data_IF_936512642243
#
_entry.id   IF_936512642243
#
_cell.length_a   1.000
_cell.length_b   1.000
_cell.length_c   1.000
_cell.angle_alpha   90.00
_cell.angle_beta   90.00
_cell.angle_gamma   90.00
#
_symmetry.space_group_name_H-M   'P 1'
#
loop_
_entity.id
_entity.type
_entity.pdbx_description
1 polymer ?
#
# COMPACT_ATOMS: atom_id res chain seq x y z
N UNK A 1 -0.01 20.36 5.27
CA UNK A 1 0.76 19.19 5.94
C UNK A 1 1.32 18.54 6.27
N UNK A 2 2.46 17.87 6.11
CA UNK A 2 3.17 16.71 6.34
C UNK A 2 3.31 16.03 7.19
N UNK A 3 3.07 14.73 8.01
CA UNK A 3 3.58 14.11 8.90
C UNK A 3 4.54 12.58 8.27
N UNK A 4 5.25 12.38 8.61
CA UNK A 4 5.64 10.86 7.58
C UNK A 4 6.94 10.55 8.82
N UNK A 5 7.32 9.17 8.91
CA UNK A 5 8.72 8.44 8.98
C UNK A 5 9.61 8.85 8.04
N UNK A 6 10.34 9.46 8.16
CA UNK A 6 11.49 10.29 7.83
C UNK A 6 12.92 9.42 8.05
N UNK A 7 12.70 8.68 9.59
CA UNK A 7 13.78 7.85 9.98
C UNK A 7 12.69 7.08 10.75
N UNK A 8 13.25 5.87 11.09
CA UNK A 8 13.23 4.98 12.26
C UNK A 8 13.26 3.53 11.20
N UNK A 9 12.03 2.81 11.68
CA UNK A 9 11.50 1.61 11.55
C UNK A 9 11.03 1.83 10.06
N UNK A 10 10.25 2.55 10.00
CA UNK A 10 9.62 3.07 8.93
C UNK A 10 9.89 3.70 7.65
N UNK A 11 11.10 4.49 7.88
CA UNK A 11 11.84 5.40 7.25
C UNK A 11 12.08 5.63 5.59
N UNK A 12 12.10 4.71 4.68
CA UNK A 12 12.16 4.16 3.69
C UNK A 12 11.31 4.62 3.28
N UNK A 13 10.28 3.90 3.28
CA UNK A 13 8.83 4.07 2.67
C UNK A 13 8.03 5.70 3.11
N UNK A 14 8.20 5.95 3.43
CA UNK A 14 7.78 7.23 4.44
C UNK A 14 8.55 7.96 3.41
N UNK A 15 9.80 8.31 3.28
CA UNK A 15 10.59 9.06 2.41
C UNK A 15 10.18 8.68 1.03
N UNK A 16 9.75 7.80 0.55
CA UNK A 16 9.33 7.53 -0.85
C UNK A 16 8.03 8.22 -0.86
N UNK A 17 7.25 7.87 -0.23
CA UNK A 17 6.13 8.75 -0.24
C UNK A 17 6.10 10.25 -0.05
N UNK A 18 7.30 11.02 0.41
CA UNK A 18 7.24 12.13 0.54
C UNK A 18 7.69 12.67 -1.11
N UNK A 19 9.12 11.71 -1.70
CA UNK A 19 9.09 12.25 -2.86
C UNK A 19 7.75 12.15 -4.24
N UNK A 20 7.25 10.96 -3.66
CA UNK A 20 6.06 11.33 -4.86
C UNK A 20 5.40 12.66 -4.29
N UNK A 21 4.81 13.03 -2.93
CA UNK A 21 3.99 14.50 -2.75
C UNK A 21 4.69 15.68 -3.60
N UNK A 22 5.86 15.91 -2.94
CA UNK A 22 7.15 16.63 -3.68
C UNK A 22 7.23 16.98 -5.48
N UNK A 23 7.25 15.89 -5.81
CA UNK A 23 7.34 15.44 -7.60
C UNK A 23 5.86 16.21 -8.04
N UNK A 24 4.63 15.49 -7.11
CA UNK A 24 3.25 16.08 -7.52
C UNK A 24 3.38 17.53 -7.54
N UNK A 25 3.79 18.42 -6.53
CA UNK A 25 3.79 19.72 -6.16
C UNK A 25 4.36 20.50 -6.62
N UNK A 26 5.50 20.06 -7.31
CA UNK A 26 6.38 20.59 -8.25
C UNK A 26 6.12 21.02 -9.31
N UNK A 27 5.31 19.83 -10.29
CA UNK A 27 4.80 19.95 -11.16
C UNK A 27 3.32 20.78 -11.49
N UNK A 28 2.81 20.53 -10.45
CA UNK A 28 1.37 21.75 -10.08
C UNK A 28 1.83 23.06 -9.88
N UNK A 29 3.12 23.49 -9.16
CA UNK A 29 3.54 24.46 -9.19
C UNK A 29 3.93 25.23 -10.07
N UNK A 30 4.63 24.48 -11.22
CA UNK A 30 5.29 24.83 -12.80
C UNK A 30 3.97 25.52 -13.06
N UNK A 31 2.70 25.28 -12.91
CA UNK A 31 1.86 25.63 -13.81
C UNK A 31 1.16 26.40 -13.13
N UNK A 32 1.60 26.84 -12.13
CA UNK A 32 1.47 28.58 -11.40
C UNK A 32 0.90 27.62 -10.11
N UNK A 33 0.47 26.31 -9.64
CA UNK A 33 -0.04 25.67 -8.88
C UNK A 33 -1.73 25.88 -8.95
N UNK A 34 -2.77 26.04 -7.89
CA UNK A 34 -4.27 25.56 -7.89
C UNK A 34 -4.76 26.42 -8.12
N UNK A 35 -5.75 26.25 -8.81
CA UNK A 35 -6.74 27.66 -9.32
C UNK A 35 -8.10 27.46 -8.23
N UNK A 36 -7.85 28.64 -7.19
CA UNK A 36 -8.95 29.12 -6.34
C UNK A 36 -9.89 29.92 -6.76
N UNK A 37 -10.92 29.98 -6.76
CA UNK A 37 -12.08 30.52 -7.49
C UNK A 37 -12.55 31.88 -6.80
N UNK A 38 -12.65 31.76 -5.15
CA UNK A 38 -12.66 32.89 -4.65
C UNK A 38 -11.53 33.80 -4.25
N UNK A 39 -10.15 33.57 -4.82
CA UNK A 39 -9.03 34.53 -4.74
C UNK A 39 -8.89 35.05 -6.12
N UNK A 40 -9.45 34.25 -6.96
CA UNK A 40 -9.23 34.65 -8.90
C UNK A 40 -8.09 34.33 -9.04
N UNK A 41 -7.25 33.66 -8.90
CA UNK A 41 -5.82 33.24 -8.86
C UNK A 41 -5.58 31.88 -8.51
N UNK A 42 -4.24 31.27 -9.46
CA UNK A 42 -3.52 30.56 -9.05
C UNK A 42 -2.66 30.53 -7.48
N UNK A 43 -2.97 29.54 -6.81
CA UNK A 43 -1.94 29.21 -5.78
C UNK A 43 -1.13 28.24 -5.52
N UNK A 44 0.23 28.19 -5.55
CA UNK A 44 1.34 27.02 -5.17
C UNK A 44 0.96 26.64 -4.28
N UNK A 45 0.86 24.97 -3.70
CA UNK A 45 1.76 24.32 -2.63
C UNK A 45 2.79 24.91 -1.81
N UNK A 46 2.39 24.95 -0.90
CA UNK A 46 3.75 25.16 0.45
C UNK A 46 4.11 24.16 1.34
N UNK A 47 5.04 23.12 1.48
CA UNK A 47 5.14 22.19 2.13
C UNK A 47 5.45 22.51 4.12
N UNK A 48 4.64 22.14 4.74
CA UNK A 48 5.11 21.89 6.03
C UNK A 48 6.02 20.29 6.43
N UNK A 49 6.51 20.04 6.51
CA UNK A 49 7.05 18.61 6.92
C UNK A 49 7.57 18.18 8.28
N UNK A 50 6.98 17.56 8.86
CA UNK A 50 7.49 16.52 10.42
C UNK A 50 7.96 15.20 10.13
N UNK A 51 9.07 14.97 10.88
CA UNK A 51 9.17 13.47 10.75
C UNK A 51 8.84 13.00 12.39
N UNK A 52 8.23 12.01 11.84
CA UNK A 52 7.68 11.34 13.38
C UNK A 52 8.26 10.26 14.14
N UNK A 53 9.58 10.08 13.30
CA UNK A 53 10.93 8.85 13.32
C UNK A 53 10.05 7.08 13.52
N UNK A 54 9.15 6.83 13.39
CA UNK A 54 8.14 5.85 13.02
C UNK A 54 7.65 5.90 14.86
N UNK A 55 7.10 6.59 15.45
CA UNK A 55 7.06 6.56 16.77
C UNK A 55 5.33 7.20 16.37
N UNK A 56 4.33 6.44 17.11
CA UNK A 56 3.09 6.68 16.97
C UNK A 56 2.36 7.56 18.23
N UNK A 57 2.93 8.11 19.13
CA UNK A 57 3.31 9.18 20.25
C UNK A 57 3.63 10.67 19.48
N UNK A 58 4.56 10.56 19.24
CA UNK A 58 4.66 11.46 18.63
C UNK A 58 4.06 12.00 17.04
N UNK A 59 3.85 11.27 16.36
CA UNK A 59 3.16 11.28 14.89
C UNK A 59 1.56 12.12 15.44
N UNK A 60 1.14 11.67 16.66
CA UNK A 60 -0.47 12.65 17.12
C UNK A 60 -0.10 13.81 17.42
N UNK A 61 1.43 13.78 17.85
CA UNK A 61 1.49 15.57 18.52
C UNK A 61 1.89 16.04 17.30
N UNK A 62 2.59 15.91 16.21
CA UNK A 62 3.21 16.44 15.11
C UNK A 62 1.82 16.80 14.43
N UNK A 63 0.37 15.71 14.05
CA UNK A 63 -0.65 16.08 13.42
C UNK A 63 -1.75 16.96 14.34
N UNK A 64 -1.35 16.91 15.46
CA UNK A 64 -2.09 18.05 16.44
C UNK A 64 -1.42 19.71 16.10
N UNK A 65 0.27 19.55 16.28
CA UNK A 65 0.38 20.78 15.93
C UNK A 65 0.26 21.50 14.52
N UNK A 66 0.42 20.39 13.58
CA UNK A 66 0.72 20.93 12.20
C UNK A 66 -1.07 21.40 12.03
N UNK A 67 -1.87 20.95 12.60
CA UNK A 67 -3.86 21.21 12.08
C UNK A 67 -4.10 22.08 12.92
N UNK A 68 -3.32 22.61 14.39
CA UNK A 68 -3.68 23.36 15.32
C UNK A 68 -2.85 25.39 15.06
N UNK A 69 -1.41 24.75 14.87
CA UNK A 69 -0.33 26.01 14.67
C UNK A 69 0.34 26.14 13.41
N UNK A 70 0.18 25.25 12.73
CA UNK A 70 0.78 25.28 11.48
C UNK A 70 -0.48 26.63 10.03
N UNK A 71 -1.41 26.30 10.21
CA UNK A 71 -2.79 26.88 9.92
C UNK A 71 -2.83 26.25 8.43
N UNK A 72 -2.50 25.09 8.32
CA UNK A 72 -2.85 24.41 7.37
C UNK A 72 -4.20 24.08 6.60
N UNK A 73 -4.05 23.79 5.01
CA UNK A 73 -5.81 23.73 4.50
C UNK A 73 -6.15 21.89 4.50
N UNK A 74 -4.90 21.00 4.67
CA UNK A 74 -5.10 19.79 4.50
C UNK A 74 -3.74 19.25 5.51
N UNK A 75 -3.81 18.18 5.87
CA UNK A 75 -2.89 17.54 5.97
C UNK A 75 -2.57 15.92 5.35
N UNK A 76 -1.41 15.87 4.62
CA UNK A 76 -0.84 14.17 3.73
C UNK A 76 -0.38 13.66 5.23
N UNK A 77 -0.38 12.02 5.60
CA UNK A 77 0.00 11.17 6.32
C UNK A 77 -1.05 10.27 6.51
N UNK A 78 -0.57 9.08 6.78
CA UNK A 78 0.76 8.61 7.54
C UNK A 78 1.41 7.26 6.02
N UNK A 79 2.54 7.38 6.76
CA UNK A 79 2.91 6.19 5.99
C UNK A 79 2.68 4.94 7.40
N UNK A 80 2.55 3.51 6.83
CA UNK A 80 2.13 1.97 7.29
C UNK A 80 0.69 2.64 8.09
N UNK A 81 -0.36 2.02 8.15
CA UNK A 81 -1.90 1.67 8.87
C UNK A 81 -1.64 1.61 10.38
N UNK A 82 -0.77 1.08 11.29
CA UNK A 82 -0.19 2.03 12.59
C UNK A 82 -0.18 3.02 12.72
N UNK A 83 0.75 4.03 12.24
CA UNK A 83 0.46 5.38 12.16
C UNK A 83 -0.23 6.25 11.51
N UNK A 84 -1.33 5.75 10.83
CA UNK A 84 -2.72 6.21 10.20
C UNK A 84 -3.83 5.56 11.42
N UNK A 85 -3.64 4.80 11.59
CA UNK A 85 -4.65 5.09 12.84
C UNK A 85 -4.45 5.80 13.91
N UNK A 86 -3.53 6.13 14.92
CA UNK A 86 -3.21 6.84 15.19
C UNK A 86 -3.22 8.59 14.86
N UNK A 87 -2.64 8.52 13.71
CA UNK A 87 -2.73 9.99 13.04
C UNK A 87 -4.54 10.24 12.72
N UNK A 88 -5.22 9.21 12.64
CA UNK A 88 -6.28 9.63 12.34
C UNK A 88 -7.69 10.11 13.39
N UNK A 89 -6.99 9.81 14.36
CA UNK A 89 -8.01 10.23 15.71
C UNK A 89 -8.02 11.96 15.94
N UNK A 90 -7.44 12.64 15.25
CA UNK A 90 -6.83 14.09 14.94
C UNK A 90 -7.89 15.18 14.54
N UNK A 91 -7.95 14.01 12.92
CA UNK A 91 -8.61 15.39 12.15
C UNK A 91 -10.07 16.00 12.11
N UNK A 92 -10.96 15.49 12.93
CA UNK A 92 -12.51 15.72 13.21
C UNK A 92 -12.29 16.49 14.35
N UNK A 93 -11.40 16.67 15.38
CA UNK A 93 -11.44 17.85 16.35
C UNK A 93 -10.97 18.85 16.06
N UNK A 94 -9.67 19.29 15.13
CA UNK A 94 -9.54 20.25 14.40
C UNK A 94 -9.90 20.85 13.09
N UNK A 95 -10.94 20.06 12.26
CA UNK A 95 -11.97 19.92 11.46
C UNK A 95 -10.78 20.88 9.93
N UNK A 96 -9.64 20.08 9.67
CA UNK A 96 -8.78 19.86 9.26
C UNK A 96 -8.67 18.19 8.54
N UNK A 97 -9.35 18.35 6.60
CA UNK A 97 -9.10 17.50 6.09
C UNK A 97 -7.84 16.87 5.63
N UNK A 98 -7.62 15.15 6.51
CA UNK A 98 -6.26 14.05 6.21
C UNK A 98 -6.34 13.39 5.18
N UNK A 99 -5.05 13.06 4.40
CA UNK A 99 -5.14 12.28 2.95
C UNK A 99 -4.18 11.22 3.42
N UNK A 100 -4.55 9.93 3.48
CA UNK A 100 -3.02 8.96 3.70
C UNK A 100 -3.39 8.82 2.48
N UNK A 101 -1.82 8.52 1.88
CA UNK A 101 -1.29 7.59 1.47
C UNK A 101 -0.78 6.10 1.35
N UNK A 102 -0.99 6.00 2.48
CA UNK A 102 -0.19 4.33 2.90
C UNK A 102 -0.70 3.78 4.49
N UNK A 103 -1.87 4.59 4.54
CA UNK A 103 -2.76 3.48 5.59
C UNK A 103 -3.93 2.72 4.81
N UNK A 104 -3.83 1.46 4.63
CA UNK A 104 -4.55 0.75 4.13
C UNK A 104 -6.17 -0.28 4.68
N UNK A 105 -5.73 -0.54 5.70
CA UNK A 105 -6.32 -0.72 7.20
C UNK A 105 -8.20 -0.18 6.96
N UNK A 106 -9.00 -0.94 6.41
CA UNK A 106 -10.41 -0.63 7.20
C UNK A 106 -11.10 -0.06 8.18
N UNK A 107 -10.16 -0.43 9.39
CA UNK A 107 -10.90 -0.20 10.90
C UNK A 107 -10.47 0.95 10.70
N UNK A 108 -9.11 2.30 10.33
CA UNK A 108 -9.09 3.10 10.41
C UNK A 108 -10.49 4.32 9.77
N UNK A 109 -11.00 3.57 8.81
CA UNK A 109 -12.15 4.51 8.24
C UNK A 109 -13.63 3.85 8.57
N UNK A 110 -13.73 3.18 9.46
CA UNK A 110 -14.56 2.50 9.00
C UNK A 110 -15.70 3.07 10.67
N UNK A 111 -14.75 4.32 11.51
CA UNK A 111 -15.07 4.60 12.74
C UNK A 111 -16.20 5.82 12.81
N UNK A 112 -16.79 6.20 11.26
CA UNK A 112 -17.52 7.57 11.30
C UNK A 112 -17.13 8.66 11.24
N UNK A 113 -15.68 8.54 11.44
CA UNK A 113 -14.98 9.83 11.02
C UNK A 113 -15.04 10.89 9.68
N UNK A 114 -15.10 11.70 9.87
CA UNK A 114 -15.81 12.74 8.49
C UNK A 114 -14.46 13.67 7.71
N UNK A 115 -13.47 13.65 8.25
CA UNK A 115 -12.18 14.18 7.78
C UNK A 115 -11.03 13.34 7.38
N UNK A 116 -11.42 12.18 7.36
CA UNK A 116 -9.69 11.64 6.73
C UNK A 116 -10.19 10.94 5.69
N UNK A 117 -9.57 10.80 4.48
CA UNK A 117 -9.68 9.85 3.17
C UNK A 117 -8.42 8.73 3.23
N UNK A 118 -8.12 8.03 2.66
CA UNK A 118 -7.66 6.96 1.93
C UNK A 118 -7.24 6.79 1.09
N UNK A 119 -6.36 6.87 0.23
CA UNK A 119 -5.42 6.65 -1.04
C UNK A 119 -6.01 4.81 -1.52
N UNK A 120 -5.43 4.46 -0.24
CA UNK A 120 -5.25 2.43 -0.51
C UNK A 120 -6.43 1.84 -0.55
N UNK A 121 -6.77 1.30 -1.06
CA UNK A 121 -7.96 0.15 -1.25
C UNK A 121 -7.90 -0.35 0.06
N UNK A 122 -8.78 -1.19 0.81
CA UNK A 122 -9.06 -1.97 1.87
C UNK A 122 -8.17 -3.28 1.68
N UNK A 123 -6.90 -3.87 3.02
CA UNK A 123 -6.15 -4.82 2.53
C UNK A 123 -7.22 -5.79 2.84
N UNK A 124 -7.99 -5.88 3.28
CA UNK A 124 -9.07 -7.23 3.16
C UNK A 124 -8.99 -7.54 1.56
N UNK A 125 -9.69 -6.43 0.67
CA UNK A 125 -9.38 -6.91 -0.49
C UNK A 125 -8.21 -7.46 -0.99
N UNK A 126 -6.64 -6.96 -0.29
CA UNK A 126 -5.56 -7.07 -0.84
C UNK A 126 -5.36 -8.96 -0.77
N UNK A 127 -5.59 -9.27 0.33
CA UNK A 127 -6.02 -10.98 0.66
C UNK A 127 -6.56 -11.19 -0.41
N UNK A 128 -7.73 -11.08 -0.40
CA UNK A 128 -9.30 -11.54 -1.11
C UNK A 128 -8.61 -11.42 -2.69
N UNK A 129 -7.69 -10.63 -3.09
CA UNK A 129 -7.15 -10.48 -4.77
C UNK A 129 -6.44 -11.69 -4.73
N UNK A 130 -5.98 -12.03 -3.71
CA UNK A 130 -4.48 -12.78 -3.86
C UNK A 130 -4.90 -14.23 -3.79
N UNK A 131 -6.00 -14.35 -3.40
CA UNK A 131 -6.83 -15.65 -3.04
C UNK A 131 -7.61 -15.44 -4.73
N UNK A 132 -8.70 -14.81 -5.33
CA UNK A 132 -8.56 -14.64 -6.66
C UNK A 132 -7.77 -14.96 -7.55
N UNK A 133 -6.52 -14.60 -7.75
CA UNK A 133 -5.46 -15.27 -8.69
C UNK A 133 -5.26 -16.32 -8.53
N UNK A 134 -4.88 -16.93 -6.91
CA UNK A 134 -4.66 -18.12 -6.73
C UNK A 134 -5.55 -19.40 -7.70
N UNK A 135 -6.99 -19.04 -7.53
CA UNK A 135 -8.05 -19.34 -7.55
C UNK A 135 -8.27 -19.42 -9.33
N UNK A 136 -7.66 -18.56 -10.05
CA UNK A 136 -7.58 -18.24 -11.61
C UNK A 136 -6.48 -19.51 -11.74
N UNK A 137 -5.70 -19.81 -11.22
CA UNK A 137 -5.05 -20.69 -11.45
C UNK A 137 -5.28 -21.78 -11.65
N UNK A 138 -6.22 -21.98 -10.81
CA UNK A 138 -6.68 -23.77 -10.37
C UNK A 138 -7.74 -23.85 -11.50
N UNK A 139 -8.64 -22.64 -11.96
CA UNK A 139 -9.19 -23.44 -12.90
C UNK A 139 -8.77 -23.34 -14.33
N UNK A 140 -7.38 -21.95 -14.62
CA UNK A 140 -6.42 -22.79 -15.64
C UNK A 140 -6.01 -23.59 -15.96
N UNK A 141 -6.17 -24.97 -14.93
CA UNK A 141 -5.43 -26.19 -14.39
C UNK A 141 -3.84 -26.05 -14.22
N UNK A 142 -2.84 -24.98 -13.86
CA UNK A 142 -1.94 -24.66 -13.24
C UNK A 142 -1.71 -24.93 -11.69
N UNK A 143 -2.91 -25.00 -10.92
CA UNK A 143 -2.46 -25.52 -10.08
C UNK A 143 -3.83 -26.04 -9.57
N UNK A 144 -3.62 -27.43 -8.57
CA UNK A 144 -4.63 -28.38 -8.24
C UNK A 144 -5.59 -27.83 -7.49
N UNK A 145 -6.51 -28.49 -7.25
CA UNK A 145 -8.16 -28.08 -6.52
C UNK A 145 -7.81 -28.91 -5.05
N UNK A 146 -7.57 -28.15 -3.72
CA UNK A 146 -7.66 -28.40 -2.26
C UNK A 146 -6.42 -28.46 -1.70
N UNK A 147 -5.50 -27.62 -2.75
CA UNK A 147 -4.11 -27.21 -1.72
C UNK A 147 -4.14 -26.40 -0.52
N UNK A 148 -2.96 -26.81 0.23
CA UNK A 148 -3.29 -26.23 1.28
C UNK A 148 -2.29 -24.94 1.41
N UNK A 149 -2.99 -24.33 2.66
CA UNK A 149 -2.78 -22.56 2.59
C UNK A 149 -2.26 -22.80 4.21
N UNK A 150 -0.94 -21.93 4.42
CA UNK A 150 -0.57 -21.43 5.78
C UNK A 150 -0.89 -19.94 5.63
N UNK A 151 -0.95 -19.31 6.59
CA UNK A 151 -1.07 -17.71 6.98
C UNK A 151 0.25 -17.67 8.05
N UNK A 152 0.63 -16.71 7.66
CA UNK A 152 1.42 -16.10 8.98
C UNK A 152 1.50 -14.74 8.94
N UNK A 153 0.76 -13.74 9.41
CA UNK A 153 0.49 -12.37 9.25
C UNK A 153 0.94 -11.79 10.54
N UNK A 154 1.69 -10.31 10.67
CA UNK A 154 2.07 -9.28 11.42
C UNK A 154 0.44 -9.39 12.39
N UNK A 155 0.33 -8.74 13.56
CA UNK A 155 -0.47 -8.75 15.02
C UNK A 155 -0.66 -7.22 14.93
N UNK A 156 -1.35 -6.92 13.18
CA UNK A 156 -1.54 -5.60 13.24
C UNK A 156 -3.25 -5.65 12.73
N UNK A 157 -3.99 -4.40 12.26
CA UNK A 157 -4.89 -4.68 11.76
C UNK A 157 -5.04 -4.69 10.70
N UNK A 158 -3.43 -4.21 9.40
CA UNK A 158 -2.72 -4.79 8.33
C UNK A 158 -3.16 -5.78 8.26
N UNK A 159 -2.27 -7.10 8.80
CA UNK A 159 -2.42 -8.35 8.95
C UNK A 159 -3.26 -9.24 9.22
N UNK A 160 -4.36 -9.11 10.14
CA UNK A 160 -5.37 -9.25 9.88
C UNK A 160 -6.67 -9.19 8.85
N UNK A 161 -6.38 -8.00 8.37
CA UNK A 161 -7.47 -8.03 7.39
C UNK A 161 -6.82 -8.49 6.29
N UNK A 162 -5.79 -8.66 6.08
CA UNK A 162 -5.06 -9.71 4.94
C UNK A 162 -6.02 -10.94 5.21
N UNK A 163 -5.48 -11.29 5.89
CA UNK A 163 -6.05 -12.52 6.71
C UNK A 163 -7.23 -13.10 7.29
N UNK A 164 -8.17 -11.93 6.71
CA UNK A 164 -9.32 -12.27 6.32
C UNK A 164 -9.82 -12.22 5.08
N UNK A 165 -9.30 -11.36 4.66
CA UNK A 165 -9.59 -11.53 2.76
C UNK A 165 -9.53 -12.93 2.25
N UNK A 166 -8.35 -13.46 2.51
CA UNK A 166 -7.75 -14.92 2.53
C UNK A 166 -8.48 -15.59 3.25
N UNK A 167 -9.35 -15.63 4.29
CA UNK A 167 -10.13 -16.77 4.68
C UNK A 167 -11.76 -16.50 3.74
N UNK A 168 -12.31 -15.17 3.57
CA UNK A 168 -13.25 -15.13 3.22
C UNK A 168 -13.59 -15.35 2.12
N UNK A 169 -12.70 -15.07 1.24
CA UNK A 169 -12.28 -16.25 -0.66
C UNK A 169 -12.45 -17.56 -0.81
N UNK A 170 -11.69 -17.99 0.69
CA UNK A 170 -11.70 -19.70 0.81
C UNK A 170 -12.98 -19.80 1.39
N UNK A 171 -13.99 -19.78 2.30
CA UNK A 171 -14.65 -19.91 2.19
C UNK A 171 -16.42 -19.61 1.50
N UNK A 172 -15.98 -18.55 0.55
CA UNK A 172 -16.82 -17.97 -0.70
C UNK A 172 -16.52 -19.56 -1.89
N UNK A 173 -15.29 -20.02 -1.87
CA UNK A 173 -15.25 -20.99 -2.95
C UNK A 173 -14.87 -22.22 -2.20
N UNK A 174 -15.95 -22.86 -1.44
CA UNK A 174 -15.44 -24.20 -0.96
C UNK A 174 -14.48 -25.58 -1.54
N UNK A 175 -13.60 -25.66 -1.14
CA UNK A 175 -13.17 -27.18 -2.52
C UNK A 175 -12.12 -26.90 -2.94
N UNK A 176 -11.61 -25.35 -2.99
CA UNK A 176 -10.84 -24.74 -4.38
C UNK A 176 -9.44 -24.74 -3.82
N UNK A 177 -9.37 -24.42 -1.81
CA UNK A 177 -8.29 -24.70 -1.04
C UNK A 177 -8.40 -25.00 0.24
N UNK A 178 -7.33 -25.06 1.21
CA UNK A 178 -7.99 -25.03 2.54
C UNK A 178 -6.82 -24.82 3.58
N UNK A 179 -7.03 -23.99 4.13
CA UNK A 179 -6.44 -23.12 5.30
C UNK A 179 -6.51 -24.11 6.44
N UNK A 180 -5.00 -24.58 7.09
CA UNK A 180 -4.69 -25.30 7.48
C UNK A 180 -3.50 -24.93 8.70
N UNK A 181 -3.28 -23.66 8.32
CA UNK A 181 -2.13 -22.86 9.43
C UNK A 181 -2.56 -21.26 9.25
N UNK A 182 -3.15 -20.95 10.52
CA UNK A 182 -3.44 -19.38 10.72
C UNK A 182 -2.76 -19.00 12.00
N UNK A 183 -1.34 -17.96 11.88
CA UNK A 183 -1.20 -17.46 13.06
C UNK A 183 -0.76 -16.12 12.51
N UNK A 184 -0.74 -15.61 13.70
CA UNK A 184 -0.04 -13.53 13.99
C UNK A 184 1.12 -13.80 14.93
N UNK A 185 2.45 -13.13 14.37
CA UNK A 185 3.40 -12.40 14.84
C UNK A 185 3.85 -11.31 15.19
N UNK A 186 3.95 -10.72 16.91
CA UNK A 186 4.50 -9.51 16.82
C UNK A 186 5.39 -8.96 16.00
N UNK A 187 4.76 -7.99 15.10
CA UNK A 187 5.65 -6.66 14.11
C UNK A 187 6.96 -6.38 15.23
N UNK A 188 7.95 -6.37 14.42
CA UNK A 188 9.03 -5.82 15.41
C UNK A 188 10.27 -7.65 15.31
N UNK A 189 9.69 -8.25 15.42
CA UNK A 189 10.23 -9.66 15.64
C UNK A 189 11.93 -10.02 15.09
N UNK A 190 12.64 -10.41 15.60
CA UNK A 190 14.02 -10.91 15.27
C UNK A 190 13.78 -12.15 15.28
N UNK A 191 13.18 -13.39 15.65
CA UNK A 191 13.59 -14.72 15.60
C UNK A 191 11.91 -15.12 15.52
N UNK A 192 11.17 -15.61 13.88
CA UNK A 192 10.67 -16.25 13.69
C UNK A 192 10.41 -17.77 13.98
N UNK A 193 11.49 -18.80 14.34
CA UNK A 193 11.63 -19.83 14.51
C UNK A 193 10.28 -20.68 14.90
N UNK A 194 10.58 -20.31 15.81
CA UNK A 194 8.77 -20.48 16.67
C UNK A 194 7.93 -21.16 15.61
N UNK A 195 7.15 -19.82 15.24
CA UNK A 195 6.27 -20.25 14.01
C UNK A 195 6.02 -20.52 12.81
N UNK A 196 7.70 -20.78 12.72
CA UNK A 196 7.79 -20.95 10.94
C UNK A 196 7.90 -23.20 11.35
N UNK A 197 8.62 -23.54 12.80
CA UNK A 197 8.43 -24.71 12.84
C UNK A 197 7.21 -25.09 13.22
N UNK A 198 5.97 -24.70 13.89
CA UNK A 198 4.62 -24.88 13.67
C UNK A 198 3.91 -24.98 12.40
N UNK A 199 4.54 -23.97 11.64
CA UNK A 199 3.65 -24.33 10.13
C UNK A 199 4.35 -25.67 9.34
N UNK A 200 5.71 -25.60 10.06
CA UNK A 200 6.24 -27.00 8.91
C UNK A 200 5.59 -27.63 9.48
N UNK A 201 4.91 -27.62 10.47
CA UNK A 201 4.41 -29.36 11.00
C UNK A 201 2.84 -29.56 10.74
N UNK A 202 2.09 -28.31 9.88
CA UNK A 202 1.07 -28.05 9.20
C UNK A 202 0.85 -28.70 7.77
N UNK A 203 2.38 -28.57 7.44
CA UNK A 203 2.56 -29.52 6.12
C UNK A 203 1.43 -28.59 4.94
N UNK A 204 1.20 -27.35 4.82
CA UNK A 204 0.86 -26.29 3.94
C UNK A 204 1.78 -26.53 2.53
N UNK A 205 1.04 -25.96 1.24
CA UNK A 205 1.50 -26.64 -0.32
C UNK A 205 1.74 -24.55 -0.42
N UNK A 206 1.19 -24.04 -0.48
CA UNK A 206 1.39 -22.61 -0.41
C UNK A 206 1.46 -22.01 0.83
N UNK A 207 2.33 -20.98 1.00
CA UNK A 207 2.69 -19.88 2.25
C UNK A 207 1.88 -18.32 2.22
N UNK A 208 1.12 -18.06 2.75
CA UNK A 208 0.73 -16.64 1.95
C UNK A 208 1.35 -15.97 3.55
N UNK A 209 1.82 -14.90 3.90
CA UNK A 209 2.71 -13.82 4.55
C UNK A 209 2.04 -12.70 4.50
N UNK A 210 1.64 -11.74 5.53
CA UNK A 210 1.39 -10.42 5.23
C UNK A 210 2.72 -9.60 6.18
N UNK A 211 3.62 -8.92 6.18
CA UNK A 211 4.63 -8.45 6.87
C UNK A 211 5.34 -7.09 6.52
N UNK A 212 5.66 -6.72 7.33
CA UNK A 212 6.52 -5.14 6.90
C UNK A 212 7.99 -5.96 6.54
N UNK A 213 8.83 -4.95 5.96
CA UNK A 213 9.51 -5.03 4.90
C UNK A 213 10.94 -5.89 5.56
N UNK A 214 11.54 -5.29 6.94
CA UNK A 214 12.24 -6.03 8.00
C UNK A 214 11.87 -7.30 8.73
N UNK A 215 10.49 -7.72 8.90
CA UNK A 215 9.73 -8.99 9.60
C UNK A 215 9.75 -9.74 8.75
N UNK A 216 9.78 -9.16 6.77
CA UNK A 216 9.43 -10.39 6.09
C UNK A 216 10.78 -10.55 5.72
N UNK A 217 11.72 -9.67 5.81
CA UNK A 217 13.40 -10.27 5.41
C UNK A 217 13.87 -10.83 6.04
N UNK A 218 13.61 -11.02 7.40
CA UNK A 218 14.14 -11.84 8.49
C UNK A 218 13.23 -12.80 8.67
N UNK A 219 12.22 -13.08 8.54
CA UNK A 219 11.60 -14.18 8.62
C UNK A 219 11.45 -15.27 7.46
N UNK A 220 12.04 -14.73 6.24
CA UNK A 220 12.27 -15.62 4.81
C UNK A 220 13.41 -16.11 4.56
N UNK A 221 14.75 -15.22 5.58
CA UNK A 221 15.72 -16.12 5.87
C UNK A 221 16.08 -17.21 6.58
N UNK A 222 15.36 -16.83 8.02
CA UNK A 222 15.12 -18.46 8.61
C UNK A 222 14.08 -18.96 7.90
N UNK A 223 13.16 -18.72 7.15
CA UNK A 223 12.12 -19.85 6.40
C UNK A 223 13.60 -20.69 5.63
N UNK A 224 14.13 -20.08 4.43
CA UNK A 224 14.93 -20.66 4.30
C UNK A 224 16.30 -21.36 4.56
N UNK A 225 16.71 -20.81 5.75
CA UNK A 225 17.72 -21.64 6.60
C UNK A 225 17.18 -23.11 7.05
N UNK A 226 15.74 -23.10 7.81
CA UNK A 226 15.17 -23.88 7.88
C UNK A 226 14.70 -25.06 6.94
N UNK A 227 15.18 -24.87 5.32
CA UNK A 227 14.61 -25.97 4.67
C UNK A 227 13.49 -25.89 3.81
N UNK A 228 12.83 -24.68 4.48
CA UNK A 228 11.56 -24.65 4.40
C UNK A 228 11.18 -24.69 2.82
N UNK A 229 9.89 -25.34 2.51
CA UNK A 229 9.61 -25.40 0.79
C UNK A 229 8.19 -25.28 0.61
N UNK A 230 7.55 -23.89 0.13
CA UNK A 230 6.55 -23.98 -0.65
C UNK A 230 6.20 -24.52 -2.01
N UNK A 231 4.67 -24.28 -2.53
CA UNK A 231 5.29 -24.53 -4.10
C UNK A 231 4.84 -23.06 -4.27
N UNK A 232 4.35 -22.29 -3.90
CA UNK A 232 4.58 -20.93 -3.78
C UNK A 232 4.42 -19.62 -2.60
N UNK A 233 4.94 -18.89 -2.45
CA UNK A 233 5.54 -18.08 -1.29
C UNK A 233 4.47 -16.33 -1.33
N UNK A 234 4.24 -16.23 -0.61
CA UNK A 234 3.84 -14.18 -0.63
C UNK A 234 4.17 -13.66 0.42
N UNK A 235 4.67 -12.55 0.68
CA UNK A 235 4.45 -11.54 1.75
C UNK A 235 3.60 -10.26 1.82
N UNK A 236 2.19 -10.33 1.00
CA UNK A 236 1.23 -9.25 1.05
C UNK A 236 1.81 -8.20 0.08
N UNK A 237 1.76 -7.29 0.27
CA UNK A 237 2.57 -5.99 -0.91
C UNK A 237 3.50 -5.72 -1.04
N UNK A 238 4.35 -6.64 0.27
CA UNK A 238 6.00 -6.04 0.34
C UNK A 238 7.12 -7.30 -0.44
N UNK A 239 6.43 -8.57 -0.72
CA UNK A 239 6.82 -9.58 -1.60
C UNK A 239 7.86 -9.35 -2.29
N UNK A 240 7.82 -8.40 -2.88
CA UNK A 240 8.83 -7.95 -4.88
C UNK A 240 9.54 -6.24 -4.36
N UNK A 241 9.42 -5.90 -3.08
CA UNK A 241 10.70 -4.68 -2.79
C UNK A 241 11.14 -5.09 -3.01
N UNK A 242 12.31 -4.00 -4.00
CA UNK A 242 13.58 -4.22 -4.09
C UNK A 242 14.57 -4.54 -2.99
N UNK A 243 14.39 -3.79 -1.52
CA UNK A 243 15.21 -4.46 -0.32
C UNK A 243 15.34 -5.64 -0.29
N UNK A 244 13.87 -6.48 -0.05
CA UNK A 244 13.73 -7.58 0.00
C UNK A 244 14.65 -8.30 -1.27
N UNK A 245 14.45 -8.33 -2.54
CA UNK A 245 15.08 -9.25 -3.47
C UNK A 245 16.58 -8.87 -3.35
N UNK A 246 17.44 -7.15 -2.76
CA UNK A 246 18.67 -7.11 -2.89
C UNK A 246 19.22 -7.97 -1.40
N UNK A 247 18.36 -7.86 -0.51
CA UNK A 247 19.04 -8.73 0.85
C UNK A 247 18.72 -10.51 1.01
N UNK A 248 17.83 -10.83 -0.23
CA UNK A 248 17.42 -12.27 0.15
C UNK A 248 18.08 -12.81 -1.32
N UNK A 249 18.44 -12.28 -2.08
CA UNK A 249 18.99 -12.61 -3.45
C UNK A 249 18.12 -13.24 -4.32
N UNK A 250 19.26 -14.49 -4.58
CA UNK A 250 17.75 -15.69 -5.25
C UNK A 250 17.11 -16.54 -4.35
N UNK A 251 16.93 -15.91 -3.24
CA UNK A 251 15.89 -16.88 -2.13
C UNK A 251 14.61 -15.98 -2.09
N UNK A 252 14.59 -14.41 -2.78
CA UNK A 252 13.58 -13.60 -2.95
C UNK A 252 12.90 -14.03 -4.63
N UNK A 253 13.63 -14.78 -5.74
CA UNK A 253 13.08 -15.32 -6.96
C UNK A 253 11.94 -15.92 -6.81
N UNK A 254 10.73 -16.18 -7.54
CA UNK A 254 9.17 -16.42 -7.59
C UNK A 254 8.45 -16.26 -6.53
N UNK A 255 9.22 -15.44 -5.31
CA UNK A 255 7.91 -14.61 -4.34
C UNK A 255 7.14 -13.78 -5.44
N UNK A 256 5.79 -13.93 -4.90
CA UNK A 256 4.38 -13.04 -5.53
C UNK A 256 4.12 -12.12 -4.49
N UNK A 257 3.60 -11.08 -4.85
CA UNK A 257 2.91 -9.91 -4.31
C UNK A 257 1.85 -9.36 -4.81
N UNK A 258 0.59 -9.25 -3.94
CA UNK A 258 -0.41 -8.63 -4.48
C UNK A 258 -0.49 -6.95 -4.31
N UNK A 259 -0.55 -5.67 -4.95
CA UNK A 259 0.51 -4.46 -4.82
C UNK A 259 -0.87 -3.75 -4.73
N UNK A 260 -0.93 -2.53 -5.07
CA UNK A 260 -1.39 -1.56 -5.09
C UNK A 260 -1.20 -0.48 -6.69
N UNK A 261 0.16 -0.80 -7.44
CA UNK A 261 0.57 0.16 -8.29
C UNK A 261 1.91 -0.74 -8.84
N UNK A 262 2.10 -0.97 -10.01
CA UNK A 262 3.36 -0.71 -10.59
C UNK A 262 3.82 -0.05 -11.66
N UNK A 263 5.15 0.10 -11.95
CA UNK A 263 5.78 1.16 -12.89
C UNK A 263 5.35 0.23 -14.58
N UNK A 264 4.91 -0.96 -14.65
CA UNK A 264 4.58 -0.85 -16.36
C UNK A 264 3.23 -1.04 -16.04
N UNK A 265 2.15 -0.48 -15.32
CA UNK A 265 0.71 -0.49 -15.72
C UNK A 265 1.21 0.23 -17.12
N UNK A 266 0.02 0.03 -17.99
CA UNK A 266 0.32 0.11 -19.76
C UNK A 266 -0.94 1.50 -20.06
N UNK A 267 -0.17 2.65 -18.48
CA UNK A 267 -0.87 3.53 -18.81
C UNK A 267 -0.11 4.63 -19.47
N UNK A 268 -0.16 5.64 -20.05
CA UNK A 268 0.39 7.11 -20.44
C UNK A 268 0.62 7.60 -19.46
N UNK A 269 -0.11 8.23 -18.06
CA UNK A 269 0.41 8.93 -17.38
C UNK A 269 1.20 7.89 -15.95
N UNK A 270 1.28 6.54 -16.09
CA UNK A 270 2.14 6.13 -15.21
C UNK A 270 3.50 6.29 -16.44
N UNK A 271 3.90 5.45 -17.07
CA UNK A 271 4.60 6.54 -18.10
C UNK A 271 5.80 7.86 -17.62
N UNK A 272 4.35 9.02 -18.29
CA UNK A 272 5.00 10.11 -17.62
C UNK A 272 5.62 10.37 -16.38
N UNK A 273 4.81 9.42 -15.15
CA UNK A 273 4.83 9.93 -14.18
C UNK A 273 6.40 9.28 -13.70
N UNK A 274 6.75 7.80 -13.85
CA UNK A 274 7.70 6.87 -13.92
C UNK A 274 9.07 8.10 -14.67
N UNK A 275 8.97 8.30 -15.73
CA UNK A 275 9.72 9.57 -16.47
C UNK A 275 10.28 10.95 -15.40
N UNK A 276 9.62 11.58 -15.08
CA UNK A 276 9.39 12.78 -14.39
C UNK A 276 10.11 12.06 -12.98
N UNK A 277 10.05 11.03 -12.38
CA UNK A 277 10.20 10.62 -10.97
C UNK A 277 11.98 10.27 -11.32
N UNK A 278 12.02 9.52 -12.27
CA UNK A 278 13.34 8.96 -12.74
C UNK A 278 14.42 10.63 -12.85
N UNK A 279 13.84 11.18 -13.33
CA UNK A 279 14.66 12.56 -14.09
C UNK A 279 15.28 13.47 -12.38
N UNK A 280 13.88 13.20 -11.21
CA UNK A 280 14.42 14.04 -10.17
C UNK A 280 15.29 13.49 -9.11
N UNK A 281 14.66 12.19 -9.55
CA UNK A 281 15.49 11.13 -8.03
C UNK A 281 16.75 10.33 -8.47
N UNK A 282 17.08 10.48 -9.61
CA UNK A 282 17.97 9.46 -10.53
C UNK A 282 17.79 7.65 -10.73
N UNK A 283 16.61 7.48 -10.00
CA UNK A 283 16.07 5.81 -9.97
C UNK A 283 14.39 5.99 -10.08
N UNK A 284 13.95 5.00 -10.90
CA UNK A 284 12.82 4.63 -10.85
C UNK A 284 12.08 4.20 -9.65
N UNK A 285 10.15 4.98 -9.40
CA UNK A 285 9.63 4.07 -8.23
C UNK A 285 9.83 2.69 -8.51
N UNK A 286 10.33 1.86 -7.20
CA UNK A 286 10.13 0.55 -6.76
C UNK A 286 8.85 0.12 -6.57
N UNK A 287 8.49 1.04 -5.83
CA UNK A 287 6.88 0.38 -5.19
C UNK A 287 5.63 1.58 -5.04
N UNK A 288 4.82 0.81 -4.84
CA UNK A 288 3.98 2.00 -4.47
C UNK A 288 3.69 3.54 -4.04
N UNK A 289 4.68 3.36 -2.97
CA UNK A 289 4.93 4.46 -1.84
C UNK A 289 4.93 5.85 -2.86
N UNK A 290 5.45 6.50 -3.96
CA UNK A 290 5.44 7.47 -4.43
C UNK A 290 4.09 7.77 -5.38
N UNK A 291 3.52 6.69 -6.07
CA UNK A 291 2.79 6.79 -6.64
C UNK A 291 1.23 7.52 -5.90
N UNK A 292 1.01 6.45 -5.24
CA UNK A 292 -0.28 6.90 -4.40
C UNK A 292 -0.08 8.09 -3.80
N UNK A 293 0.93 8.41 -3.59
CA UNK A 293 1.04 9.96 -2.40
C UNK A 293 1.10 10.70 -3.74
N UNK A 294 1.54 10.90 -4.69
CA UNK A 294 1.73 11.60 -5.80
C UNK A 294 -0.21 11.70 -6.20
N UNK A 295 -0.84 10.74 -6.15
CA UNK A 295 -2.09 10.66 -6.67
C UNK A 295 -2.97 11.64 -5.21
N UNK A 296 -2.31 11.50 -4.08
CA UNK A 296 -2.68 11.99 -2.55
C UNK A 296 -3.00 13.41 -2.60
N UNK A 297 -1.53 14.39 -3.53
CA UNK A 297 -1.74 16.00 -3.85
C UNK A 297 -2.59 15.99 -5.06
N UNK A 298 -2.84 15.29 -5.84
CA UNK A 298 -3.41 15.42 -7.10
C UNK A 298 -5.32 15.23 -6.78
N UNK A 299 -5.46 14.51 -6.52
CA UNK A 299 -7.19 14.79 -5.72
C UNK A 299 -7.23 15.96 -4.76
N UNK A 300 -6.24 16.15 -3.93
CA UNK A 300 -6.23 17.36 -2.97
C UNK A 300 -6.51 18.76 -3.81
N UNK A 301 -5.34 18.72 -4.82
CA UNK A 301 -6.24 19.57 -6.03
C UNK A 301 -7.17 19.74 -6.71
N UNK A 302 -7.45 18.90 -7.42
CA UNK A 302 -8.72 18.57 -7.65
C UNK A 302 -9.81 19.07 -6.91
N UNK A 303 -9.95 18.73 -5.74
CA UNK A 303 -10.64 19.19 -4.44
C UNK A 303 -10.54 20.38 -3.89
N UNK A 304 -9.53 21.08 -4.15
CA UNK A 304 -9.48 22.51 -3.64
C UNK A 304 -9.87 23.37 -4.80
N UNK A 305 -9.69 23.04 -6.66
CA UNK A 305 -10.35 23.40 -7.32
C UNK A 305 -11.54 23.02 -7.61
N UNK A 306 -12.52 22.12 -7.12
CA UNK A 306 -13.82 21.90 -7.15
C UNK A 306 -14.20 22.66 -6.31
N UNK A 307 -14.00 23.20 -4.75
CA UNK A 307 -14.25 23.79 -3.72
C UNK A 307 -14.58 25.37 -3.87
N UNK A 308 -13.71 25.58 -5.13
CA UNK A 308 -13.24 26.78 -5.86
C UNK A 308 -12.82 28.06 -4.17
N UNK A 309 -12.20 27.39 -3.15
CA UNK A 309 -12.30 27.95 -1.96
C UNK A 309 -11.10 26.98 -0.86
N UNK A 310 -10.56 27.96 -0.53
CA UNK A 310 -9.68 27.36 0.68
C UNK A 310 -10.26 27.07 2.20
N UNK A 311 -11.35 27.28 2.45
CA UNK A 311 -12.15 26.99 3.18
C UNK A 311 -12.34 25.32 4.00
N UNK A 312 -11.74 25.04 4.92
CA UNK A 312 -11.34 23.49 5.10
C UNK A 312 -12.54 22.24 4.79
N UNK A 313 -13.88 22.85 5.45
CA UNK A 313 -15.27 22.45 5.11
C UNK A 313 -15.43 22.38 3.78
N UNK A 314 -15.48 22.98 3.13
CA UNK A 314 -15.30 23.16 1.14
C UNK A 314 -14.89 22.08 0.69
N UNK A 315 -13.09 22.07 1.30
CA UNK A 315 -12.49 21.49 0.27
C UNK A 315 -12.77 19.84 1.00
N UNK A 316 -13.25 19.53 2.00
CA UNK A 316 -13.27 17.79 3.04
C UNK A 316 -14.70 17.43 1.92
N UNK A 317 -15.63 18.54 1.70
CA UNK A 317 -16.87 18.12 0.93
C UNK A 317 -16.66 18.23 -0.16
N UNK A 318 -15.53 18.20 -0.98
CA UNK A 318 -15.01 18.11 -2.78
C UNK A 318 -14.42 17.12 -2.12
N UNK A 319 -14.03 16.55 -1.38
CA UNK A 319 -13.20 15.20 -1.44
C UNK A 319 -13.98 14.13 -1.36
N UNK A 320 -15.32 13.96 -1.28
CA UNK A 320 -16.28 13.12 -0.99
C UNK A 320 -16.47 12.88 -2.16
N UNK A 321 -16.62 14.15 -3.52
CA UNK A 321 -17.30 14.15 -4.62
C UNK A 321 -16.68 14.01 -6.01
N UNK A 322 -15.06 14.90 -5.83
CA UNK A 322 -14.00 14.43 -7.15
C UNK A 322 -14.11 13.31 -7.37
N UNK A 323 -13.16 13.23 -8.71
CA UNK A 323 -13.04 11.63 -9.27
C UNK A 323 -11.88 11.98 -10.36
N UNK A 324 -10.29 11.69 -9.69
CA UNK A 324 -9.47 11.59 -10.61
C UNK A 324 -9.56 10.37 -11.91
N UNK A 325 -9.89 10.63 -12.97
CA UNK A 325 -10.10 9.72 -14.01
C UNK A 325 -8.99 9.27 -14.82
N UNK A 326 -7.53 9.65 -14.30
CA UNK A 326 -6.25 9.69 -14.87
C UNK A 326 -5.44 9.42 -13.94
N UNK A 327 -5.81 9.00 -12.74
CA UNK A 327 -5.32 8.43 -11.19
C UNK A 327 -3.92 7.51 -11.78
N UNK A 328 -2.64 6.90 -11.25
CA UNK A 328 -1.81 6.10 -11.49
C UNK A 328 -2.34 4.99 -11.21
N UNK A 329 -2.93 4.56 -10.29
CA UNK A 329 -3.71 3.10 -9.81
C UNK A 329 -4.27 1.97 -10.44
N UNK A 330 -4.26 0.97 -10.57
CA UNK A 330 -5.06 0.76 -11.20
C UNK A 330 -6.40 0.41 -11.57
N UNK A 331 -6.81 0.76 -12.32
CA UNK A 331 -8.31 1.16 -12.80
C UNK A 331 -8.37 2.91 -13.28
N UNK A 332 -7.24 3.14 -13.31
CA UNK A 332 -7.19 4.68 -13.74
C UNK A 332 -8.16 5.55 -12.96
N UNK A 333 -8.48 5.31 -11.71
CA UNK A 333 -10.02 6.16 -11.53
C UNK A 333 -9.59 6.01 -9.82
N UNK A 334 -9.49 7.32 -8.83
CA UNK A 334 -9.37 7.41 -7.84
C UNK A 334 -10.44 8.46 -7.19
N UNK A 335 -11.21 7.72 -6.49
CA UNK A 335 -11.79 8.45 -5.49
C UNK A 335 -12.90 7.68 -4.40
N UNK A 336 -12.98 8.42 -3.52
CA UNK A 336 -13.38 8.10 -2.25
C UNK A 336 -14.50 7.61 -1.28
N UNK A 337 -14.74 6.49 -1.14
CA UNK A 337 -16.37 6.02 -0.59
C UNK A 337 -16.41 6.91 0.31
N UNK A 338 -17.95 6.62 0.51
CA UNK A 338 -18.45 7.37 2.15
C UNK A 338 -17.91 7.17 3.29
N UNK A 339 -16.88 6.51 3.58
CA UNK A 339 -15.87 5.78 4.58
C UNK A 339 -14.84 6.89 4.21
N UNK A 340 -14.78 7.32 3.29
CA UNK A 340 -13.21 8.20 3.12
C UNK A 340 -12.42 7.48 2.32
N UNK A 341 -12.41 5.90 2.52
CA UNK A 341 -11.24 5.20 1.69
C UNK A 341 -11.48 4.88 0.47
N UNK A 342 -10.57 4.89 -0.46
CA UNK A 342 -10.38 4.43 -2.31
C UNK A 342 -10.93 2.84 -2.23
N UNK A 343 -11.46 2.76 -3.49
CA UNK A 343 -11.53 1.47 -4.06
C UNK A 343 -10.95 1.16 -5.05
N UNK A 344 -9.65 0.69 -5.64
CA UNK A 344 -9.00 0.64 -6.34
C UNK A 344 -8.64 -1.07 -6.75
N UNK A 345 -8.66 -1.51 -7.78
CA UNK A 345 -8.07 -2.95 -7.80
C UNK A 345 -6.46 -3.31 -7.65
N UNK A 346 -6.29 -4.29 -7.18
CA UNK A 346 -5.02 -4.66 -6.93
C UNK A 346 -4.63 -5.08 -8.56
N UNK A 347 -3.19 -5.75 -7.98
CA UNK A 347 -2.20 -6.39 -9.22
C UNK A 347 -1.49 -7.17 -8.69
N UNK A 348 -1.25 -8.14 -9.25
CA UNK A 348 -0.29 -9.38 -8.76
C UNK A 348 1.02 -9.31 -9.72
N UNK A 349 1.98 -9.33 -8.90
CA UNK A 349 3.39 -9.43 -9.50
C UNK A 349 4.14 -10.67 -9.03
N UNK A 350 5.24 -11.35 -9.60
CA UNK A 350 6.30 -12.22 -9.54
C UNK A 350 7.86 -11.85 -9.73
N UNK A 351 9.20 -11.73 -8.37
CA UNK A 351 9.99 -11.85 -8.93
C UNK A 351 10.63 -13.10 -9.83
N UNK A 352 11.11 -12.65 -10.36
CA UNK A 352 12.03 -13.65 -11.23
C UNK A 352 13.83 -13.61 -11.19
N UNK A 353 14.44 -14.42 -11.56
CA UNK A 353 15.75 -13.94 -11.68
C UNK A 353 16.56 -13.20 -12.01
N UNK A 354 17.46 -12.58 -11.52
CA UNK A 354 18.45 -11.16 -12.44
C UNK A 354 17.59 -10.05 -11.94
N UNK A 355 16.70 -10.13 -10.84
CA UNK A 355 16.30 -8.44 -10.08
C UNK A 355 15.16 -8.36 -11.01
N UNK A 356 14.56 -8.79 -11.46
CA UNK A 356 13.19 -8.67 -12.38
C UNK A 356 12.02 -8.87 -11.82
N UNK A 357 10.84 -7.96 -11.74
CA UNK A 357 9.42 -8.06 -11.48
C UNK A 357 8.54 -8.62 -12.55
N UNK A 358 7.62 -9.54 -12.98
CA UNK A 358 6.94 -9.97 -14.22
C UNK A 358 5.46 -9.52 -13.30
N UNK A 359 4.68 -8.41 -13.80
CA UNK A 359 3.44 -8.48 -14.03
C UNK A 359 2.27 -9.81 -14.37
N UNK A 360 2.06 -10.47 -13.50
CA UNK A 360 1.41 -11.83 -13.74
C UNK A 360 -0.04 -12.16 -13.31
N UNK A 361 -1.03 -10.90 -13.09
CA UNK A 361 -2.24 -10.94 -12.80
C UNK A 361 -3.04 -9.19 -12.56
N UNK A 362 -3.82 -8.62 -13.38
CA UNK A 362 -4.83 -9.35 -14.24
C UNK A 362 -4.02 -9.98 -15.97
N UNK A 363 -4.72 -10.99 -16.57
CA UNK A 363 -4.01 -11.89 -17.31
C UNK A 363 -3.98 -11.21 -18.54
N UNK A 364 -4.71 -10.13 -19.11
CA UNK A 364 -4.85 -9.50 -20.08
C UNK A 364 -3.54 -8.28 -20.27
N UNK A 365 -2.96 -8.17 -18.87
CA UNK A 365 -1.84 -6.85 -18.59
C UNK A 365 -0.60 -7.67 -18.21
N UNK A 366 -0.81 -9.24 -18.60
CA UNK A 366 0.58 -9.68 -17.82
C UNK A 366 1.72 -9.14 -18.96
N UNK A 367 3.16 -9.00 -18.00
CA UNK A 367 4.19 -8.84 -18.59
C UNK A 367 5.05 -10.56 -18.96
N UNK A 368 4.52 -11.08 -18.17
CA UNK A 368 5.55 -13.13 -17.72
C UNK A 368 4.56 -13.67 -17.09
N UNK A 369 4.59 -15.14 -17.43
CA UNK A 369 4.13 -16.64 -17.23
C UNK A 369 4.77 -16.52 -15.76
N UNK A 370 3.71 -16.47 -14.97
CA UNK A 370 3.66 -16.97 -13.30
C UNK A 370 4.30 -18.12 -13.46
N UNK A 371 5.25 -18.50 -12.41
CA UNK A 371 5.83 -19.87 -12.10
C UNK A 371 5.13 -20.48 -10.98
N UNK A 372 4.12 -21.54 -10.66
CA UNK A 372 3.52 -22.25 -10.06
C UNK A 372 4.39 -22.97 -9.01
N UNK A 373 5.42 -23.01 -9.20
CA UNK A 373 6.58 -24.01 -8.77
C UNK A 373 7.99 -23.56 -8.35
N UNK A 374 8.10 -23.16 -7.34
CA UNK A 374 9.28 -22.79 -6.82
C UNK A 374 10.79 -23.77 -7.78
N UNK A 375 11.61 -23.59 -8.40
CA UNK A 375 12.45 -24.47 -8.88
C UNK A 375 12.85 -25.42 -7.58
N UNK A 376 13.91 -26.32 -7.40
CA UNK A 376 14.58 -26.80 -6.71
C UNK A 376 16.21 -26.20 -6.80
#
# INVERSE_FOLDING_TARGET
GMVFPMTGREGRPGTYQVEGIRLAMELINAKGGVYVKECGKRLPFKEILYDDQSDQGRTVQLVERTMSSDNVVAVIGAYSSSLGQAQSVVPDRYQVPWISPGAGASPIYNQGRKWIFGVLAPVELLGYTTMKFLGSLVDQGKLEKGLKIAIVVENTDHGKEYAEGVNRWVKENPGAFKVVFNESFQMGGTDFSGILQRMKAANADIFLSDAHLQDYITMHRQYTQMGLRHRMVSYGARGTEEPARKALGPAADYIFAGIWWHKDLPYPQVKAFVQEHKKKYQREPDSYYPSTAYDAVRILAAAIESAGSLDRTSIRNALHKVRLTDSLLPGQTLQFQENGQAMTPFVIVQNKPGDKVDFVYPEDSRTGEVVTRIPR
#
